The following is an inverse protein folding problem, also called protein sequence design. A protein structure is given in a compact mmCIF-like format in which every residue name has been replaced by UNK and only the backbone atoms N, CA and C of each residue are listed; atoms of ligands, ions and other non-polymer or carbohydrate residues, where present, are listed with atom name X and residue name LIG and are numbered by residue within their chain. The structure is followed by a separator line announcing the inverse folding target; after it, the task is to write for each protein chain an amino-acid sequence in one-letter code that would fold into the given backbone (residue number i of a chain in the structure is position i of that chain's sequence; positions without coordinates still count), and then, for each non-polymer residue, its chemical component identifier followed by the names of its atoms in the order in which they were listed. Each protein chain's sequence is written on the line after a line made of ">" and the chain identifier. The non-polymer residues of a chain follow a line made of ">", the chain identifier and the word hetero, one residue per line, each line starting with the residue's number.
data_IF_888264560082
#
_entry.id   IF_888264560082
#
_cell.length_a   1.000
_cell.length_b   1.000
_cell.length_c   1.000
_cell.angle_alpha   90.00
_cell.angle_beta   90.00
_cell.angle_gamma   90.00
#
_symmetry.space_group_name_H-M   'P 1'
#
loop_
_entity.id
_entity.type
_entity.pdbx_description
1 polymer ?
#
# COMPACT_ATOMS: atom_id res chain seq x y z
N UNK A 1 -1.36 36.45 -4.02
CA UNK A 1 -1.22 35.84 -3.23
C UNK A 1 -1.78 34.38 -3.35
N UNK A 2 -2.56 33.40 -4.47
CA UNK A 2 -3.45 32.29 -4.05
C UNK A 2 -2.47 31.39 -3.23
N UNK A 3 -3.16 30.59 -2.64
CA UNK A 3 -2.93 29.61 -1.43
C UNK A 3 -2.30 28.07 -1.99
N UNK A 4 -1.15 27.50 -1.98
CA UNK A 4 -0.42 26.45 -2.42
C UNK A 4 -1.74 25.71 -3.00
N UNK A 5 -1.90 24.83 -4.07
CA UNK A 5 -2.40 24.29 -4.42
C UNK A 5 -1.83 22.36 -4.11
N UNK A 6 -3.06 22.22 -3.30
CA UNK A 6 -2.04 20.52 -2.53
C UNK A 6 -2.04 19.63 -3.80
N UNK A 7 -0.39 19.34 -3.12
CA UNK A 7 -0.31 18.31 -4.21
C UNK A 7 -0.57 17.15 -3.49
N UNK A 8 -1.72 15.89 -3.30
CA UNK A 8 -1.48 14.66 -3.23
C UNK A 8 -0.12 13.35 -3.83
N UNK A 9 0.39 13.11 -2.26
CA UNK A 9 1.30 11.89 -3.08
C UNK A 9 0.89 10.68 -2.81
N UNK A 10 0.96 9.75 -3.61
CA UNK A 10 -0.18 8.46 -3.56
C UNK A 10 1.48 7.78 -3.75
N UNK A 11 1.88 6.77 -2.96
CA UNK A 11 2.97 5.71 -3.10
C UNK A 11 2.56 4.31 -3.58
N UNK A 12 2.91 3.56 -4.25
CA UNK A 12 3.00 2.14 -4.49
C UNK A 12 4.41 1.47 -4.27
N UNK A 13 4.36 0.54 -4.09
CA UNK A 13 5.65 -0.57 -3.88
C UNK A 13 5.21 -1.62 -4.53
N UNK A 14 6.03 -2.52 -5.53
CA UNK A 14 5.66 -3.45 -5.59
C UNK A 14 6.04 -5.10 -4.98
N UNK A 15 6.61 -4.70 -3.48
CA UNK A 15 7.00 -5.78 -2.72
C UNK A 15 6.29 -5.39 -1.26
N UNK A 16 5.73 -6.35 -0.90
CA UNK A 16 4.94 -6.21 0.50
C UNK A 16 6.23 -6.08 1.48
N UNK A 17 6.70 -5.40 2.59
CA UNK A 17 7.42 -5.19 3.78
C UNK A 17 6.71 -5.96 4.41
N UNK A 18 7.71 -7.40 4.84
CA UNK A 18 7.65 -8.19 5.86
C UNK A 18 8.04 -7.77 6.77
N UNK A 19 7.93 -7.03 8.01
CA UNK A 19 8.48 -6.55 9.39
C UNK A 19 7.91 -8.03 10.15
N UNK A 20 9.01 -8.03 10.78
CA UNK A 20 8.79 -8.81 12.01
C UNK A 20 8.30 -8.27 13.27
N UNK A 21 7.17 -8.48 13.70
CA UNK A 21 6.37 -7.54 14.58
C UNK A 21 7.10 -7.53 16.05
N UNK A 22 7.45 -8.06 16.27
CA UNK A 22 8.92 -8.75 17.44
C UNK A 22 7.98 -8.83 19.03
N UNK A 23 6.50 -9.07 19.02
CA UNK A 23 5.64 -9.81 19.90
C UNK A 23 6.40 -11.82 19.66
N UNK A 24 7.00 -11.63 20.97
CA UNK A 24 7.04 -13.10 21.07
C UNK A 24 6.19 -13.17 22.75
N UNK A 25 5.23 -14.16 22.37
CA UNK A 25 4.63 -14.84 24.06
C UNK A 25 3.12 -15.08 23.69
N UNK A 26 3.36 -16.18 24.47
CA UNK A 26 1.75 -17.07 24.37
C UNK A 26 1.40 -16.16 25.62
N UNK A 27 -0.02 -16.15 25.42
CA UNK A 27 -1.03 -15.13 26.37
C UNK A 27 -1.92 -16.68 27.46
N UNK A 28 -1.74 -16.55 28.52
CA UNK A 28 -2.25 -17.74 29.51
C UNK A 28 -2.73 -16.55 30.65
N UNK A 29 -4.27 -17.03 30.30
CA UNK A 29 -5.55 -16.38 31.64
C UNK A 29 -6.58 -17.15 32.45
N UNK A 30 -5.73 -17.55 32.95
CA UNK A 30 -7.03 -18.62 34.05
C UNK A 30 -5.96 -19.15 35.37
N UNK A 31 -5.11 -18.98 35.90
CA UNK A 31 -4.74 -19.70 37.10
C UNK A 31 -5.64 -18.87 38.00
N UNK A 32 -6.17 -20.34 38.25
CA UNK A 32 -7.03 -20.02 39.69
C UNK A 32 -6.43 -19.17 41.00
N UNK A 33 -6.88 -18.30 41.76
CA UNK A 33 -6.58 -18.02 42.79
C UNK A 33 -7.86 -18.49 43.79
N UNK A 34 -7.23 -19.31 44.21
CA UNK A 34 -7.71 -19.84 45.46
C UNK A 34 -7.24 -19.38 46.78
N UNK A 35 -7.76 -18.19 47.59
CA UNK A 35 -7.42 -18.01 48.85
C UNK A 35 -7.26 -18.58 49.94
N UNK A 36 -7.01 -18.57 51.27
CA UNK A 36 -7.08 -18.86 52.68
C UNK A 36 -7.11 -20.21 53.49
N UNK A 37 -6.59 -20.79 53.49
CA UNK A 37 -5.99 -21.43 54.88
C UNK A 37 -4.50 -21.53 55.60
N UNK A 38 -4.33 -21.10 56.64
CA UNK A 38 -3.57 -21.50 57.42
C UNK A 38 -2.18 -22.44 57.57
N UNK A 39 -1.12 -21.87 57.84
CA UNK A 39 0.33 -22.62 58.56
C UNK A 39 1.34 -23.48 57.52
N UNK A 40 2.79 -22.99 57.67
CA UNK A 40 3.36 -23.61 57.05
C UNK A 40 3.83 -25.23 57.43
N UNK A 41 4.20 -25.53 56.09
CA UNK A 41 5.48 -27.17 56.28
C UNK A 41 5.69 -27.34 55.07
N UNK A 42 6.76 -27.54 54.81
CA UNK A 42 7.81 -27.87 53.61
C UNK A 42 7.26 -29.53 53.08
N UNK A 43 7.77 -30.25 52.19
CA UNK A 43 7.85 -31.54 51.54
C UNK A 43 8.08 -31.69 49.85
N UNK A 44 8.98 -31.53 49.29
CA UNK A 44 9.69 -32.12 48.38
C UNK A 44 9.02 -32.82 46.59
N UNK A 45 9.57 -32.81 45.70
CA UNK A 45 9.31 -32.71 44.70
C UNK A 45 8.62 -33.91 43.83
N UNK A 46 7.74 -33.46 43.31
CA UNK A 46 7.59 -34.66 41.84
C UNK A 46 7.62 -34.05 40.58
N UNK A 47 8.17 -35.04 39.63
CA UNK A 47 8.34 -35.02 38.23
C UNK A 47 7.00 -35.16 37.60
N UNK A 48 7.17 -33.96 37.09
CA UNK A 48 6.33 -34.59 35.04
C UNK A 48 6.34 -33.25 35.08
N UNK A 49 7.52 -32.68 33.95
CA UNK A 49 7.04 -31.72 33.16
C UNK A 49 6.49 -32.05 31.66
N UNK A 50 5.44 -31.57 31.48
CA UNK A 50 4.63 -31.55 30.24
C UNK A 50 5.69 -31.13 29.12
N UNK A 51 6.00 -31.74 28.07
CA UNK A 51 6.77 -31.61 27.15
C UNK A 51 6.06 -30.03 26.61
N UNK A 52 6.75 -29.17 26.62
CA UNK A 52 6.55 -27.71 26.10
C UNK A 52 6.65 -27.49 24.64
N UNK A 53 5.75 -27.71 23.90
CA UNK A 53 5.29 -28.00 22.52
C UNK A 53 5.72 -26.52 22.23
N UNK A 54 6.97 -25.84 21.31
CA UNK A 54 6.80 -24.69 20.95
C UNK A 54 5.87 -24.54 19.83
N UNK A 55 4.89 -23.97 19.38
CA UNK A 55 4.75 -23.63 18.46
C UNK A 55 4.02 -22.06 17.72
N UNK A 56 5.49 -21.65 17.15
CA UNK A 56 5.97 -20.13 16.82
C UNK A 56 5.27 -20.05 15.75
N UNK A 57 4.00 -19.38 15.62
CA UNK A 57 3.09 -18.95 14.97
C UNK A 57 3.53 -16.63 14.72
N UNK A 58 4.70 -17.34 13.52
CA UNK A 58 5.30 -16.31 13.03
C UNK A 58 4.42 -15.32 12.38
N UNK A 59 3.49 -14.57 12.89
CA UNK A 59 2.27 -14.09 12.77
C UNK A 59 2.95 -12.80 11.70
N UNK A 60 2.73 -12.69 10.11
CA UNK A 60 3.63 -11.74 9.79
C UNK A 60 2.41 -11.00 9.44
N UNK A 61 2.70 -8.73 9.38
CA UNK A 61 1.72 -8.45 8.94
C UNK A 61 2.10 -7.84 7.43
N UNK A 62 0.81 -8.16 7.12
CA UNK A 62 0.84 -7.43 5.72
C UNK A 62 1.23 -5.79 5.81
N UNK A 63 2.78 -5.75 5.55
CA UNK A 63 2.70 -3.93 5.39
C UNK A 63 2.00 -3.51 3.94
N UNK A 64 1.02 -2.22 4.12
CA UNK A 64 0.27 -1.96 2.75
C UNK A 64 1.66 -1.44 1.70
N UNK A 65 1.25 -1.82 0.58
CA UNK A 65 2.31 -1.21 -0.60
C UNK A 65 1.76 0.12 -0.79
N UNK A 66 1.53 0.95 0.02
CA UNK A 66 1.14 2.62 -0.04
C UNK A 66 1.69 2.97 1.04
N UNK A 67 2.33 3.75 1.41
CA UNK A 67 3.09 4.92 2.23
C UNK A 67 2.22 6.03 2.56
N UNK A 68 1.96 6.48 3.96
CA UNK A 68 1.38 8.20 4.08
C UNK A 68 2.17 9.04 3.60
N UNK A 69 3.88 8.74 3.68
CA UNK A 69 4.86 9.89 3.41
C UNK A 69 5.31 9.45 2.41
N UNK A 70 6.11 10.24 2.06
CA UNK A 70 7.21 10.08 0.29
C UNK A 70 8.40 9.27 0.86
N UNK A 71 8.21 8.54 0.04
CA UNK A 71 9.86 7.17 0.21
C UNK A 71 10.84 8.22 -0.02
N UNK A 72 11.68 8.25 1.01
CA UNK A 72 13.10 8.84 0.33
C UNK A 72 13.74 7.96 -0.18
N UNK A 73 14.73 8.67 -1.36
CA UNK A 73 15.56 8.31 -2.25
C UNK A 73 14.65 7.63 -3.36
N UNK A 74 13.26 7.29 -3.42
CA UNK A 74 12.60 6.90 -4.21
C UNK A 74 12.68 8.02 -5.60
N UNK A 75 12.41 7.34 -6.67
CA UNK A 75 11.88 8.16 -7.70
C UNK A 75 10.43 8.63 -7.51
N UNK A 76 10.83 10.46 -8.27
CA UNK A 76 9.60 10.89 -7.97
C UNK A 76 8.99 11.21 -9.62
N UNK A 77 7.40 10.72 -9.71
CA UNK A 77 7.11 10.60 -11.09
C UNK A 77 6.25 11.69 -11.21
N UNK A 78 6.24 12.64 -11.86
CA UNK A 78 4.99 13.75 -12.18
C UNK A 78 3.94 12.98 -13.48
N UNK A 79 2.54 13.49 -12.87
CA UNK A 79 1.68 12.85 -14.08
C UNK A 79 0.71 14.10 -14.02
N UNK A 80 0.29 14.40 -15.49
CA UNK A 80 -0.59 15.39 -15.72
C UNK A 80 -1.58 14.88 -16.89
N UNK A 81 -2.86 15.31 -17.08
CA UNK A 81 -3.58 14.88 -18.62
C UNK A 81 -3.99 16.40 -19.15
N UNK A 82 -4.12 16.65 -20.28
CA UNK A 82 -4.98 17.35 -21.14
C UNK A 82 -6.61 17.21 -21.95
N UNK A 83 -7.32 17.52 -21.25
CA UNK A 83 -8.55 17.32 -22.18
C UNK A 83 -8.99 17.78 -23.76
N UNK A 84 -8.06 18.83 -23.73
CA UNK A 84 -8.04 19.89 -25.37
C UNK A 84 -7.17 18.67 -26.02
N UNK A 85 -5.97 18.62 -25.42
CA UNK A 85 -4.59 17.75 -26.04
C UNK A 85 -4.65 16.08 -26.40
N UNK A 86 -6.04 15.69 -25.49
CA UNK A 86 -6.00 14.31 -25.75
C UNK A 86 -5.31 13.47 -25.26
N UNK A 87 -4.46 13.67 -24.78
CA UNK A 87 -3.20 13.30 -23.97
C UNK A 87 -2.80 12.90 -22.13
N UNK A 88 -1.70 12.20 -22.16
CA UNK A 88 -1.04 12.40 -20.58
C UNK A 88 -0.28 12.21 -20.80
N UNK A 89 0.22 13.18 -19.80
CA UNK A 89 1.99 13.00 -19.37
C UNK A 89 2.38 13.08 -18.61
N UNK A 90 3.79 11.82 -18.92
CA UNK A 90 4.15 10.97 -17.55
C UNK A 90 5.80 11.50 -17.36
N UNK A 91 6.63 13.03 -16.48
CA UNK A 91 7.90 13.01 -16.44
C UNK A 91 8.38 12.49 -15.31
N UNK A 92 9.81 12.33 -15.05
CA UNK A 92 10.70 12.28 -14.31
C UNK A 92 11.75 12.47 -14.52
N UNK A 93 12.92 12.15 -13.21
CA UNK A 93 14.86 12.77 -13.65
C UNK A 93 15.31 11.52 -13.23
N UNK A 94 16.09 11.02 -14.07
CA UNK A 94 17.12 10.16 -14.52
C UNK A 94 18.54 11.02 -14.94
N UNK A 95 19.23 10.22 -13.83
CA UNK A 95 20.85 10.51 -13.95
C UNK A 95 20.82 12.67 -14.43
N UNK A 96 20.26 13.06 -13.73
CA UNK A 96 20.09 14.39 -13.52
C UNK A 96 19.31 15.26 -14.91
N UNK A 97 18.53 14.23 -16.00
CA UNK A 97 18.45 14.73 -16.55
C UNK A 97 16.77 14.29 -16.84
N UNK A 98 15.92 15.29 -17.41
CA UNK A 98 14.05 14.67 -17.38
C UNK A 98 13.92 13.81 -18.77
N UNK A 99 13.30 12.79 -18.10
CA UNK A 99 12.71 12.17 -18.83
C UNK A 99 11.21 12.18 -19.17
N UNK A 100 10.38 11.51 -20.08
CA UNK A 100 9.17 11.73 -19.95
C UNK A 100 8.43 10.78 -21.33
N UNK A 101 7.22 10.27 -20.82
CA UNK A 101 6.41 9.45 -21.48
C UNK A 101 5.42 10.29 -21.88
N UNK A 102 4.71 10.41 -23.16
CA UNK A 102 2.99 10.76 -23.70
C UNK A 102 2.71 9.28 -23.85
N UNK A 103 1.09 9.52 -23.03
CA UNK A 103 0.23 8.79 -23.41
C UNK A 103 -1.25 9.58 -24.09
N UNK A 104 -1.45 8.83 -25.78
CA UNK A 104 -2.84 9.46 -26.07
C UNK A 104 -4.19 8.89 -25.58
N UNK A 105 -5.24 9.55 -25.55
CA UNK A 105 -6.03 9.30 -25.37
C UNK A 105 -7.00 8.30 -26.62
N UNK A 106 -7.52 7.32 -25.76
CA UNK A 106 -8.77 6.49 -26.59
C UNK A 106 -10.39 7.62 -26.61
N UNK A 107 -10.86 6.78 -27.40
CA UNK A 107 -12.17 7.72 -27.91
C UNK A 107 -12.86 7.93 -26.42
N UNK A 108 -13.33 7.07 -25.75
CA UNK A 108 -13.49 6.69 -24.46
C UNK A 108 -13.01 7.31 -23.76
N UNK A 109 -12.11 7.71 -23.53
CA UNK A 109 -11.09 8.43 -22.42
C UNK A 109 -11.73 9.72 -22.38
N UNK A 110 -12.36 10.18 -20.90
CA UNK A 110 -12.52 11.31 -20.39
C UNK A 110 -11.14 11.95 -19.80
N UNK A 111 -11.20 13.37 -19.24
CA UNK A 111 -9.80 13.76 -18.50
C UNK A 111 -9.78 12.99 -17.45
N UNK A 112 -10.56 12.41 -15.87
CA UNK A 112 -10.14 11.75 -15.22
C UNK A 112 -9.85 10.40 -15.81
N UNK A 113 -10.16 9.32 -16.75
CA UNK A 113 -9.84 8.38 -16.97
C UNK A 113 -7.99 8.32 -18.00
N UNK A 114 -7.83 9.62 -18.87
CA UNK A 114 -6.65 9.78 -18.74
C UNK A 114 -5.55 9.89 -17.83
N UNK A 115 -6.06 11.10 -16.41
CA UNK A 115 -5.04 10.93 -15.54
C UNK A 115 -4.83 10.02 -14.81
N UNK A 116 -5.90 8.69 -14.35
CA UNK A 116 -5.80 7.85 -13.65
C UNK A 116 -4.91 7.02 -14.92
N UNK A 117 -4.59 6.95 -16.30
CA UNK A 117 -4.21 6.24 -16.80
C UNK A 117 -2.58 6.82 -17.03
N UNK A 118 -2.19 7.48 -17.00
CA UNK A 118 -1.21 8.05 -16.79
C UNK A 118 -0.72 7.41 -15.43
N UNK A 119 -1.40 7.44 -14.09
CA UNK A 119 -0.80 6.78 -13.01
C UNK A 119 -0.81 5.62 -12.97
N UNK A 120 -1.99 4.49 -13.67
CA UNK A 120 -1.21 3.30 -14.03
C UNK A 120 0.00 3.05 -14.97
N UNK A 121 0.06 3.70 -15.83
CA UNK A 121 1.58 3.55 -16.18
C UNK A 121 2.60 3.22 -15.54
N UNK A 122 2.76 4.48 -14.72
CA UNK A 122 3.88 4.65 -14.07
C UNK A 122 4.34 3.73 -13.18
N UNK A 123 2.58 3.00 -12.52
CA UNK A 123 3.09 1.71 -11.90
C UNK A 123 3.56 0.71 -12.08
N UNK A 124 2.74 0.50 -13.53
CA UNK A 124 3.41 -0.42 -13.91
C UNK A 124 4.61 -0.84 -14.61
N UNK A 125 5.11 0.66 -15.23
CA UNK A 125 6.47 0.57 -15.57
C UNK A 125 7.22 0.43 -14.91
N UNK A 126 7.65 1.24 -13.64
CA UNK A 126 8.66 1.26 -12.84
C UNK A 126 8.48 0.07 -11.66
N UNK A 127 9.58 -1.01 -11.64
CA UNK A 127 9.28 -1.97 -10.52
C UNK A 127 9.98 -1.63 -9.16
N UNK A 128 10.91 -0.90 -9.33
CA UNK A 128 10.85 -0.37 -7.83
C UNK A 128 10.33 1.06 -7.02
N UNK A 129 9.91 0.81 -5.77
CA UNK A 129 9.07 2.45 -5.29
C UNK A 129 9.33 3.54 -6.20
N UNK A 130 7.97 4.35 -5.90
CA UNK A 130 8.14 5.08 -6.75
C UNK A 130 6.95 6.79 -6.24
N UNK A 131 7.50 7.52 -6.20
CA UNK A 131 6.57 8.67 -5.24
C UNK A 131 5.76 9.55 -6.91
N UNK A 132 4.50 8.40 -6.67
CA UNK A 132 3.38 9.69 -7.83
C UNK A 132 3.22 11.11 -7.19
N UNK A 133 3.24 12.20 -8.28
CA UNK A 133 2.88 13.48 -8.19
C UNK A 133 1.99 13.80 -9.02
N UNK A 134 0.14 13.72 -8.52
CA UNK A 134 -0.62 14.01 -9.55
C UNK A 134 -1.35 15.24 -9.06
N UNK A 135 -1.72 16.02 -9.45
CA UNK A 135 -2.68 17.26 -9.83
C UNK A 135 -4.55 17.13 -9.68
N UNK A 136 -4.61 15.82 -9.82
CA UNK A 136 -5.68 15.06 -9.44
C UNK A 136 -6.29 14.66 -8.24
N UNK A 137 -6.74 15.09 -7.90
CA UNK A 137 -7.38 14.79 -5.70
C UNK A 137 -8.38 13.54 -6.65
N UNK A 138 -9.07 13.48 -7.51
CA UNK A 138 -9.52 11.92 -8.42
C UNK A 138 -8.65 11.01 -8.74
N UNK A 139 -7.92 10.62 -8.99
CA UNK A 139 -6.48 10.15 -8.77
C UNK A 139 -6.31 9.91 -7.60
N UNK A 140 -5.66 10.55 -6.94
CA UNK A 140 -4.88 10.48 -5.92
C UNK A 140 -6.00 9.30 -4.96
N UNK A 141 -6.83 9.94 -4.87
CA UNK A 141 -7.90 9.47 -3.72
C UNK A 141 -8.26 7.90 -4.16
N UNK A 142 -8.44 7.63 -5.44
CA UNK A 142 -8.40 6.38 -6.18
C UNK A 142 -7.63 5.33 -5.40
N UNK A 143 -5.96 5.99 -6.21
CA UNK A 143 -4.60 5.12 -5.71
C UNK A 143 -4.56 4.91 -4.30
N UNK A 144 -4.64 5.99 -3.44
CA UNK A 144 -5.34 5.80 -1.83
C UNK A 144 -5.77 4.78 -1.02
N UNK A 145 -6.84 4.20 -1.63
CA UNK A 145 -7.87 3.00 -1.29
C UNK A 145 -8.03 2.04 -1.95
N UNK A 146 -7.54 1.57 -3.54
CA UNK A 146 -7.58 0.81 -4.68
C UNK A 146 -6.83 -0.65 -3.81
N UNK A 147 -6.02 -0.65 -3.23
CA UNK A 147 -5.21 -1.70 -2.87
C UNK A 147 -6.16 -2.67 -1.97
N UNK A 148 -7.06 -1.42 -0.96
CA UNK A 148 -8.22 -2.26 -0.03
C UNK A 148 -9.49 -2.71 -0.23
N UNK A 149 -9.55 -1.97 -1.73
CA UNK A 149 -10.70 -2.19 -2.35
C UNK A 149 -11.22 -3.32 -2.88
N UNK A 150 -12.59 -3.88 -2.97
CA UNK A 150 -13.18 -4.63 -3.54
C UNK A 150 -13.65 -3.92 -5.01
N UNK A 151 -12.99 -4.19 -6.33
CA UNK A 151 -13.70 -3.50 -7.63
C UNK A 151 -14.84 -4.34 -7.84
N UNK A 152 -16.00 -3.36 -8.02
CA UNK A 152 -16.89 -3.52 -8.76
C UNK A 152 -17.18 -3.29 -10.07
N UNK A 153 -17.95 -4.16 -10.97
CA UNK A 153 -17.84 -3.66 -12.04
C UNK A 153 -18.64 -2.13 -12.64
N UNK A 154 -18.55 -1.24 -12.99
CA UNK A 154 -19.28 0.10 -13.01
C UNK A 154 -19.38 0.14 -14.39
N UNK A 155 -20.22 1.13 -15.20
CA UNK A 155 -20.93 1.40 -16.30
C UNK A 155 -20.08 2.19 -17.00
N UNK A 156 -19.20 2.83 -16.77
CA UNK A 156 -17.77 3.17 -17.26
C UNK A 156 -16.65 1.70 -17.59
N UNK A 157 -17.11 1.25 -18.84
CA UNK A 157 -16.38 0.53 -19.16
C UNK A 157 -14.70 0.60 -18.78
N UNK A 158 -14.30 1.82 -19.71
CA UNK A 158 -13.23 2.42 -19.53
C UNK A 158 -12.63 2.51 -18.21
N UNK A 159 -12.84 2.78 -17.20
CA UNK A 159 -12.95 3.53 -16.27
C UNK A 159 -12.55 2.43 -15.58
N UNK A 160 -13.39 1.31 -15.43
CA UNK A 160 -13.42 -0.24 -14.45
C UNK A 160 -12.03 -0.99 -15.23
N UNK A 161 -11.85 -0.88 -16.54
CA UNK A 161 -10.36 -1.66 -17.10
C UNK A 161 -9.28 -0.98 -16.26
N UNK A 162 -9.22 0.52 -16.90
CA UNK A 162 -8.38 1.33 -15.52
C UNK A 162 -8.07 0.97 -14.48
N UNK A 163 -8.85 0.86 -13.32
CA UNK A 163 -9.06 0.27 -11.88
C UNK A 163 -8.75 -0.89 -11.87
N UNK A 164 -9.09 -1.92 -12.61
CA UNK A 164 -8.99 -3.48 -12.55
C UNK A 164 -7.15 -3.42 -13.18
N UNK A 165 -6.63 -2.98 -14.20
CA UNK A 165 -5.20 -2.79 -14.51
C UNK A 165 -3.98 -1.89 -13.12
N UNK A 166 -4.96 -1.01 -12.15
CA UNK A 166 -3.93 -0.49 -11.15
C UNK A 166 -3.90 -1.49 -9.94
N UNK A 167 -5.16 -1.85 -9.96
CA UNK A 167 -5.25 -2.98 -8.45
C UNK A 167 -4.10 -4.40 -9.02
N UNK A 168 -3.93 -4.61 -10.30
CA UNK A 168 -3.42 -5.51 -11.01
C UNK A 168 -1.96 -5.31 -10.93
N UNK A 169 -1.47 -4.10 -11.22
CA UNK A 169 -0.20 -3.30 -11.12
C UNK A 169 0.28 -3.23 -9.69
N UNK A 170 -0.52 -3.11 -8.42
CA UNK A 170 -0.35 -3.49 -7.27
C UNK A 170 0.04 -4.21 -7.03
N UNK A 171 -0.80 -5.73 -7.42
CA UNK A 171 -0.50 -6.59 -6.87
C UNK A 171 0.44 -8.15 -7.44
N UNK A 172 1.73 -7.22 -8.14
CA UNK A 172 2.48 -7.88 -8.92
C UNK A 172 3.87 -8.20 -8.06
#
# INVERSE_FOLDING_TARGET
>A
MDVAAAVDVTIMTTNPLKIPTGLIGPIIINEQPEALLGSTSTIAPNNSKPPLKWVEMQKWMLVPKRSDRPIPGALTVYTDAGKKSRKAAITWQKEGSWEKKMLSAEEADTLQTLELFAVVWAISHFREPINVVTDSLYVAGVVARIEDAFIKEVRNQRLYQLLMQLNKALHQ
#
